data_IF_157161310116
#
_entry.id   IF_157161310116
#
_cell.length_a   1.000
_cell.length_b   1.000
_cell.length_c   1.000
_cell.angle_alpha   90.00
_cell.angle_beta   90.00
_cell.angle_gamma   90.00
#
_symmetry.space_group_name_H-M   'P 1'
#
loop_
_entity.id
_entity.type
_entity.pdbx_description
1 polymer ?
#
# COMPACT_ATOMS: atom_id res chain seq x y z
N UNK A 1 0.16 11.53 7.73
CA UNK A 1 0.89 11.52 6.83
C UNK A 1 0.45 10.25 6.12
N UNK A 2 0.01 10.16 5.03
CA UNK A 2 -0.31 8.93 3.91
C UNK A 2 0.81 7.96 4.01
N UNK A 3 0.56 6.60 3.96
CA UNK A 3 1.78 5.91 3.73
C UNK A 3 2.51 5.60 2.41
N UNK A 4 3.33 5.33 2.54
CA UNK A 4 4.47 5.10 1.51
C UNK A 4 3.42 4.57 0.14
N UNK A 5 2.83 3.81 0.55
CA UNK A 5 1.71 3.06 -0.96
C UNK A 5 0.94 4.05 -1.40
N UNK A 6 0.13 4.86 -0.31
CA UNK A 6 -0.96 5.91 -0.67
C UNK A 6 -0.24 7.03 -1.58
N UNK A 7 0.93 7.11 -0.76
CA UNK A 7 1.85 8.59 -1.96
C UNK A 7 2.14 8.31 -3.02
N UNK A 8 2.90 6.99 -3.17
CA UNK A 8 2.80 6.44 -4.72
C UNK A 8 1.75 6.15 -5.46
N UNK A 9 0.46 6.10 -4.95
CA UNK A 9 -0.24 5.40 -5.69
C UNK A 9 -0.98 7.38 -6.22
N UNK A 10 -0.82 8.32 -5.37
CA UNK A 10 -1.03 9.71 -5.52
C UNK A 10 -0.28 10.74 -7.04
N UNK A 11 1.16 10.25 -6.44
CA UNK A 11 2.72 10.02 -7.30
C UNK A 11 2.34 9.69 -8.30
N UNK A 12 1.54 8.55 -8.71
CA UNK A 12 1.46 7.97 -10.05
C UNK A 12 -0.13 8.64 -10.47
N UNK A 13 -1.02 8.90 -10.10
CA UNK A 13 -1.96 9.39 -10.84
C UNK A 13 -1.60 10.76 -11.24
N UNK A 14 -0.84 11.40 -10.26
CA UNK A 14 -0.25 12.66 -10.88
C UNK A 14 0.49 12.81 -12.36
N UNK A 15 0.76 11.84 -12.22
CA UNK A 15 2.29 11.76 -13.67
C UNK A 15 1.33 11.49 -14.87
N UNK A 16 -0.66 11.13 -14.92
CA UNK A 16 -1.54 10.93 -16.00
C UNK A 16 -0.56 9.35 -16.56
N UNK A 17 -0.55 8.01 -16.07
CA UNK A 17 -0.53 7.30 -17.32
C UNK A 17 -1.21 7.10 -18.03
N UNK A 18 -1.07 6.30 -19.03
CA UNK A 18 -1.42 5.60 -20.12
C UNK A 18 -2.22 3.92 -19.52
N UNK A 19 -3.12 4.07 -18.91
CA UNK A 19 -3.29 2.52 -18.14
C UNK A 19 -2.36 2.31 -16.83
N UNK A 20 -1.59 1.23 -16.93
CA UNK A 20 -0.41 0.80 -15.64
C UNK A 20 0.60 0.97 -16.36
N UNK A 21 1.33 1.96 -17.27
CA UNK A 21 2.38 2.88 -17.75
C UNK A 21 2.57 4.10 -17.55
N UNK A 22 3.71 4.54 -18.21
CA UNK A 22 4.26 6.07 -18.14
C UNK A 22 5.47 5.77 -19.02
N UNK A 23 5.44 6.70 -20.20
CA UNK A 23 6.38 6.87 -21.56
C UNK A 23 7.47 7.14 -20.42
N UNK A 24 8.59 6.45 -21.12
CA UNK A 24 9.82 7.42 -20.33
C UNK A 24 10.49 8.52 -20.40
N UNK A 25 10.10 8.71 -21.60
CA UNK A 25 10.33 10.56 -22.16
C UNK A 25 9.55 11.56 -21.01
N UNK A 26 8.79 11.03 -20.87
CA UNK A 26 8.12 12.03 -20.23
C UNK A 26 8.48 12.14 -18.37
N UNK A 27 8.95 10.74 -18.19
CA UNK A 27 9.83 10.90 -16.49
C UNK A 27 10.21 12.19 -16.17
N UNK A 28 11.62 12.49 -16.79
CA UNK A 28 12.54 13.72 -16.15
C UNK A 28 11.35 14.92 -15.97
N UNK A 29 10.55 15.64 -16.64
CA UNK A 29 9.32 16.84 -16.72
C UNK A 29 8.47 16.57 -15.46
N UNK A 30 8.21 15.14 -15.13
CA UNK A 30 7.12 14.73 -13.89
C UNK A 30 8.15 14.53 -12.60
N UNK A 31 9.30 14.94 -12.57
CA UNK A 31 10.07 14.50 -11.29
C UNK A 31 10.01 15.28 -10.02
N UNK A 32 9.86 16.81 -10.07
CA UNK A 32 9.48 17.79 -9.26
C UNK A 32 8.41 17.24 -8.81
N UNK A 33 6.92 16.99 -9.56
CA UNK A 33 5.80 16.37 -8.76
C UNK A 33 5.85 15.39 -7.87
N UNK A 34 6.85 14.21 -8.74
CA UNK A 34 6.42 13.00 -7.79
C UNK A 34 7.50 13.74 -6.43
N UNK A 35 8.51 14.05 -6.36
CA UNK A 35 9.67 14.71 -5.34
C UNK A 35 8.72 14.84 -4.15
N UNK A 36 7.84 16.19 -4.58
CA UNK A 36 6.85 16.64 -3.23
C UNK A 36 6.39 15.93 -2.65
N UNK A 37 5.91 14.58 -3.37
CA UNK A 37 4.58 13.40 -2.72
C UNK A 37 5.75 12.20 -1.80
N UNK A 38 7.22 12.63 -1.96
CA UNK A 38 7.92 11.64 -1.14
C UNK A 38 7.98 11.85 0.30
N UNK A 39 7.10 10.52 1.11
CA UNK A 39 6.91 10.83 2.61
C UNK A 39 8.50 10.98 3.28
N UNK A 40 8.13 12.43 4.18
CA UNK A 40 9.68 12.13 5.19
C UNK A 40 10.54 13.62 4.19
N UNK A 41 10.33 13.64 2.87
CA UNK A 41 10.99 14.56 2.32
C UNK A 41 11.59 16.16 2.53
N UNK A 42 9.96 16.72 3.41
CA UNK A 42 10.17 18.04 3.60
C UNK A 42 10.30 18.14 5.60
N UNK A 43 10.22 16.96 6.25
CA UNK A 43 10.52 17.25 7.57
C UNK A 43 11.53 17.43 8.23
N UNK A 44 13.09 17.71 7.52
CA UNK A 44 13.84 17.66 8.09
C UNK A 44 15.18 18.38 7.01
N UNK A 45 16.39 19.81 7.17
CA UNK A 45 16.80 20.03 6.35
C UNK A 45 17.83 19.22 5.57
N UNK A 46 17.63 18.11 6.78
CA UNK A 46 18.51 16.75 6.30
C UNK A 46 17.80 15.74 4.97
N UNK A 47 16.87 15.36 5.41
CA UNK A 47 15.65 15.03 4.10
C UNK A 47 15.62 15.47 3.24
N UNK A 48 15.56 17.20 2.79
CA UNK A 48 15.23 17.70 2.03
C UNK A 48 16.27 18.31 1.05
N UNK A 49 17.93 17.88 1.37
CA UNK A 49 18.99 17.81 0.89
C UNK A 49 18.98 16.35 0.18
N UNK A 50 18.79 15.20 1.11
CA UNK A 50 18.64 13.83 0.10
C UNK A 50 17.17 13.87 -0.93
N UNK A 51 16.45 14.24 -0.54
CA UNK A 51 15.65 14.38 -1.38
C UNK A 51 15.69 14.88 -2.91
N UNK A 52 16.60 16.56 -2.73
CA UNK A 52 16.84 17.45 -4.21
C UNK A 52 18.28 16.38 -4.48
N UNK A 53 18.95 15.54 -3.54
CA UNK A 53 20.15 15.09 -4.33
C UNK A 53 19.67 13.44 -5.16
N UNK A 54 18.29 13.08 -4.81
CA UNK A 54 17.74 11.78 -5.25
C UNK A 54 16.86 12.42 -6.61
N UNK A 55 16.29 13.76 -6.98
CA UNK A 55 15.21 14.30 -7.76
C UNK A 55 16.07 15.15 -9.26
N UNK A 56 17.13 15.96 -8.54
CA UNK A 56 18.12 16.98 -9.10
C UNK A 56 19.28 16.28 -9.87
N UNK A 57 19.22 16.78 -11.17
CA UNK A 57 20.65 16.45 -11.79
C UNK A 57 21.62 17.86 -11.55
N UNK A 58 22.13 17.42 -10.49
CA UNK A 58 23.15 18.62 -10.39
C UNK A 58 24.44 18.66 -11.68
N UNK A 59 24.37 17.74 -12.82
CA UNK A 59 25.47 17.84 -13.64
C UNK A 59 25.35 18.45 -14.72
N UNK A 60 26.28 19.55 -15.36
CA UNK A 60 25.49 20.36 -16.40
C UNK A 60 25.45 19.03 -17.88
N UNK A 61 25.27 19.59 -18.84
CA UNK A 61 25.10 19.06 -19.99
C UNK A 61 25.87 17.58 -20.06
N UNK A 62 25.56 16.47 -20.26
CA UNK A 62 26.45 15.50 -20.38
C UNK A 62 26.39 14.49 -19.09
N UNK A 63 26.01 15.28 -17.88
CA UNK A 63 25.58 14.39 -16.00
C UNK A 63 24.79 13.22 -16.66
N UNK A 64 25.39 12.66 -15.43
CA UNK A 64 24.50 11.48 -14.93
C UNK A 64 23.10 11.62 -14.56
N UNK A 65 21.93 10.74 -15.38
CA UNK A 65 20.45 11.36 -14.95
C UNK A 65 20.67 11.04 -13.19
N UNK A 66 19.34 11.72 -12.86
CA UNK A 66 19.11 11.95 -11.33
C UNK A 66 18.52 10.61 -10.68
N UNK A 67 19.38 10.18 -9.75
CA UNK A 67 19.12 8.55 -9.09
C UNK A 67 17.91 8.06 -9.34
N UNK A 68 16.62 8.71 -8.63
CA UNK A 68 15.65 8.41 -9.12
C UNK A 68 15.12 7.43 -10.48
N UNK A 69 16.24 8.59 -11.34
CA UNK A 69 15.44 8.22 -12.61
C UNK A 69 16.34 6.63 -13.07
N UNK A 70 17.36 6.20 -12.40
CA UNK A 70 18.09 5.19 -12.37
C UNK A 70 17.06 4.18 -11.93
N UNK A 71 16.34 4.33 -10.95
CA UNK A 71 15.91 3.16 -10.00
C UNK A 71 14.57 2.56 -11.02
N UNK A 72 14.22 3.61 -11.99
CA UNK A 72 12.47 3.11 -12.55
C UNK A 72 13.09 1.99 -13.56
N UNK A 73 14.07 1.44 -13.66
CA UNK A 73 13.92 0.02 -14.96
C UNK A 73 13.25 0.33 -16.05
N UNK A 74 12.70 1.03 -17.22
CA UNK A 74 12.01 1.27 -18.38
C UNK A 74 12.44 0.08 -18.98
N UNK A 75 11.13 -0.25 -19.66
CA UNK A 75 10.62 -1.80 -20.19
C UNK A 75 10.38 -1.09 -21.47
N UNK A 76 10.77 -1.15 -22.50
CA UNK A 76 10.61 -0.88 -23.86
C UNK A 76 9.95 1.01 -24.02
N UNK A 77 10.97 1.53 -23.59
CA UNK A 77 10.57 2.78 -23.31
C UNK A 77 9.26 3.33 -22.26
N UNK A 78 9.39 2.34 -21.69
CA UNK A 78 7.82 2.66 -20.72
C UNK A 78 8.09 2.24 -19.42
N UNK A 79 7.65 3.08 -18.38
CA UNK A 79 7.82 2.75 -16.76
C UNK A 79 6.78 1.96 -16.39
N UNK A 80 6.50 1.16 -15.54
CA UNK A 80 5.39 0.25 -15.33
C UNK A 80 5.07 0.83 -13.84
N UNK A 81 3.93 0.33 -13.41
CA UNK A 81 3.61 1.04 -12.11
C UNK A 81 4.65 0.24 -11.25
N UNK A 82 4.62 -1.32 -10.84
CA UNK A 82 5.81 -1.78 -10.50
C UNK A 82 6.49 -1.66 -10.01
N UNK A 83 7.41 -0.94 -10.98
CA UNK A 83 8.57 -0.88 -11.08
C UNK A 83 8.48 1.04 -10.31
N UNK A 84 7.62 1.44 -10.75
CA UNK A 84 7.87 2.58 -9.80
C UNK A 84 7.46 3.21 -8.98
N UNK A 85 6.33 1.83 -8.35
CA UNK A 85 6.48 1.89 -7.04
C UNK A 85 7.39 1.64 -5.91
N UNK A 86 8.33 0.47 -6.72
CA UNK A 86 9.75 -0.09 -5.69
C UNK A 86 10.75 1.12 -5.80
N UNK A 87 10.96 1.71 -6.64
CA UNK A 87 11.31 3.20 -6.94
C UNK A 87 11.04 4.10 -5.86
N UNK A 88 10.00 4.71 -5.79
CA UNK A 88 9.27 5.12 -5.09
C UNK A 88 9.43 4.94 -3.34
N UNK A 89 9.14 4.03 -3.29
CA UNK A 89 9.21 2.81 -1.59
C UNK A 89 10.67 3.24 -1.23
N UNK A 90 11.63 3.04 -2.57
CA UNK A 90 13.37 3.02 -2.13
C UNK A 90 13.68 4.52 -1.96
N UNK A 91 13.56 5.41 -2.89
CA UNK A 91 13.41 7.07 -2.47
C UNK A 91 12.81 7.48 -0.90
N UNK A 92 11.84 6.96 -0.70
CA UNK A 92 11.58 7.42 0.66
C UNK A 92 12.03 6.42 1.54
N UNK A 93 12.61 5.57 1.67
CA UNK A 93 13.98 5.05 2.56
C UNK A 93 14.75 6.20 2.50
N UNK A 94 15.49 5.87 1.47
CA UNK A 94 16.67 6.78 1.26
C UNK A 94 16.26 8.34 2.14
N UNK A 95 15.37 8.89 1.70
CA UNK A 95 15.23 10.35 2.61
C UNK A 95 14.97 10.09 3.99
N UNK A 96 14.30 9.05 4.22
CA UNK A 96 13.83 8.84 5.81
C UNK A 96 15.38 8.67 6.30
N UNK A 97 16.10 8.36 5.91
CA UNK A 97 17.91 8.27 5.96
C UNK A 97 18.90 7.10 6.10
N UNK A 98 17.84 6.13 6.20
CA UNK A 98 18.24 4.45 5.96
C UNK A 98 19.15 4.61 7.05
N UNK A 99 19.17 4.87 7.98
CA UNK A 99 19.90 4.81 9.73
C UNK A 99 18.26 3.86 10.13
N UNK A 100 18.46 2.58 10.03
CA UNK A 100 18.04 1.14 10.87
C UNK A 100 17.44 1.70 12.09
N UNK A 101 16.06 1.55 11.70
CA UNK A 101 14.77 2.32 12.68
C UNK A 101 14.63 1.53 14.12
N UNK A 102 15.94 0.82 14.88
CA UNK A 102 15.61 0.83 15.78
C UNK A 102 15.31 1.74 16.91
N UNK A 103 14.93 3.19 16.86
CA UNK A 103 14.64 4.13 17.72
C UNK A 103 13.22 4.25 18.11
N UNK A 104 12.43 3.98 18.60
CA UNK A 104 11.51 4.40 19.62
C UNK A 104 10.52 4.88 19.55
N UNK A 105 9.56 4.74 18.84
CA UNK A 105 7.96 5.05 18.63
C UNK A 105 6.84 3.88 18.24
N UNK A 106 6.87 3.12 19.49
CA UNK A 106 5.39 1.77 19.40
C UNK A 106 5.18 0.74 18.43
N UNK A 107 5.17 -0.53 18.82
CA UNK A 107 4.94 -1.69 18.24
C UNK A 107 3.60 -1.66 17.94
N UNK A 108 2.86 -0.52 17.44
CA UNK A 108 1.23 -0.66 17.23
C UNK A 108 0.79 -0.37 16.20
N UNK A 109 1.42 -0.07 14.95
CA UNK A 109 0.98 -0.08 13.29
C UNK A 109 0.76 -1.09 12.78
N UNK A 110 -0.21 -2.07 13.19
CA UNK A 110 -0.59 -2.99 12.06
C UNK A 110 -0.56 -2.79 10.96
N UNK A 111 -1.00 -1.56 10.50
CA UNK A 111 -1.43 -1.26 9.04
C UNK A 111 0.19 -1.13 8.07
N UNK A 112 1.54 -0.34 9.10
CA UNK A 112 2.47 -0.35 8.15
C UNK A 112 3.34 -1.53 8.34
N UNK A 113 2.75 -2.59 9.32
CA UNK A 113 3.45 -4.00 9.10
C UNK A 113 3.33 -4.45 7.52
N UNK A 114 1.75 -4.09 7.36
CA UNK A 114 1.21 -4.95 5.74
C UNK A 114 1.46 -4.39 4.91
N UNK A 115 1.96 -3.46 5.15
CA UNK A 115 2.30 -2.49 3.51
C UNK A 115 3.58 -2.62 3.39
N UNK A 116 4.66 -3.28 4.35
CA UNK A 116 5.92 -3.47 4.60
C UNK A 116 6.29 -4.93 3.61
N UNK A 117 4.82 -5.72 4.33
CA UNK A 117 5.00 -7.17 3.94
C UNK A 117 4.82 -7.11 2.34
N UNK A 118 4.04 -6.39 1.90
CA UNK A 118 3.37 -5.98 0.24
C UNK A 118 4.19 -5.97 -0.40
N UNK A 119 5.03 -5.08 -0.01
CA UNK A 119 6.31 -4.02 -0.90
C UNK A 119 7.47 -5.37 -0.98
N UNK A 120 7.72 -6.09 0.41
CA UNK A 120 8.10 -7.32 -0.08
C UNK A 120 7.81 -8.31 -0.70
N UNK A 121 6.53 -8.76 -1.15
CA UNK A 121 6.27 -9.56 -1.94
C UNK A 121 6.05 -9.33 -3.52
N UNK A 122 6.32 -7.61 -3.81
CA UNK A 122 6.42 -6.99 -4.81
C UNK A 122 7.79 -7.03 -5.30
N UNK A 123 8.59 -7.14 -4.88
CA UNK A 123 9.97 -6.61 -4.57
C UNK A 123 10.12 -8.12 -5.49
N UNK A 124 9.85 -9.87 -4.54
CA UNK A 124 10.22 -10.71 -5.34
C UNK A 124 9.64 -11.29 -6.27
N UNK A 125 8.41 -10.87 -6.27
CA UNK A 125 8.05 -10.71 -7.70
C UNK A 125 8.31 -10.40 -8.90
N UNK A 126 8.63 -9.01 -8.80
CA UNK A 126 9.57 -8.49 -10.02
C UNK A 126 10.85 -8.83 -9.86
N UNK A 127 12.04 -9.24 -8.48
CA UNK A 127 13.22 -10.29 -8.98
C UNK A 127 13.10 -11.43 -9.83
N UNK A 128 11.63 -12.12 -9.89
CA UNK A 128 11.44 -13.56 -10.55
C UNK A 128 11.28 -13.31 -12.01
N UNK A 129 10.74 -11.76 -12.55
CA UNK A 129 10.26 -11.46 -13.97
C UNK A 129 11.81 -10.92 -14.17
N UNK A 130 12.62 -10.91 -13.71
CA UNK A 130 14.07 -9.65 -13.61
C UNK A 130 14.94 -11.27 -14.58
N UNK A 131 14.54 -11.63 -12.99
CA UNK A 131 15.64 -13.28 -13.10
C UNK A 131 14.97 -14.38 -14.53
N UNK A 132 14.22 -14.48 -15.09
CA UNK A 132 13.60 -15.15 -16.20
C UNK A 132 13.76 -14.48 -17.31
N UNK A 133 14.15 -13.01 -17.50
CA UNK A 133 14.13 -12.16 -18.47
C UNK A 133 13.02 -11.76 -19.74
N UNK A 134 11.44 -11.81 -18.47
CA UNK A 134 10.32 -12.53 -19.39
C UNK A 134 9.36 -11.10 -18.67
N UNK A 135 7.91 -11.01 -19.07
CA UNK A 135 7.37 -9.91 -18.84
C UNK A 135 6.25 -10.26 -18.18
N UNK A 136 6.05 -11.49 -17.94
CA UNK A 136 4.85 -12.71 -17.76
C UNK A 136 5.43 -13.25 -16.18
N UNK A 137 5.00 -13.49 -15.77
CA UNK A 137 4.90 -14.73 -14.35
C UNK A 137 3.74 -15.67 -14.24
N UNK A 138 4.43 -16.64 -13.95
CA UNK A 138 3.27 -17.82 -14.01
C UNK A 138 2.42 -17.34 -12.81
N UNK A 139 1.24 -18.16 -12.76
CA UNK A 139 0.28 -17.96 -11.47
C UNK A 139 0.56 -18.60 -10.28
N UNK A 140 1.45 -20.01 -10.74
CA UNK A 140 1.60 -21.03 -9.87
C UNK A 140 2.82 -20.28 -8.86
N UNK A 141 4.04 -19.68 -9.90
CA UNK A 141 5.39 -18.87 -8.92
C UNK A 141 4.35 -17.92 -8.02
N UNK A 142 3.63 -16.94 -8.48
CA UNK A 142 2.68 -15.77 -7.37
C UNK A 142 2.36 -16.67 -6.68
N UNK A 143 1.36 -17.72 -6.50
CA UNK A 143 1.44 -18.58 -5.57
C UNK A 143 2.07 -18.93 -4.71
N UNK A 144 3.48 -19.50 -4.89
CA UNK A 144 4.35 -19.88 -4.15
C UNK A 144 4.84 -18.27 -3.18
N UNK A 145 5.37 -17.42 -4.23
CA UNK A 145 5.38 -16.27 -3.31
C UNK A 145 4.29 -15.91 -2.04
N UNK A 146 3.19 -15.73 -2.57
CA UNK A 146 1.95 -15.67 -1.44
C UNK A 146 2.09 -16.48 -0.37
N UNK A 147 2.06 -17.75 -0.59
CA UNK A 147 2.55 -18.64 0.37
C UNK A 147 3.62 -18.43 1.14
N UNK A 148 4.75 -18.34 0.81
CA UNK A 148 6.42 -17.88 1.37
C UNK A 148 5.86 -16.65 2.40
N UNK A 149 5.21 -15.39 1.57
CA UNK A 149 4.86 -14.28 2.37
C UNK A 149 4.12 -14.24 3.78
N UNK A 150 2.84 -15.26 3.37
CA UNK A 150 1.78 -16.07 4.67
C UNK A 150 2.51 -16.56 5.22
N UNK A 151 3.66 -17.53 5.42
CA UNK A 151 4.71 -18.13 6.34
C UNK A 151 5.47 -17.64 7.22
N UNK A 152 5.79 -16.47 6.57
CA UNK A 152 6.92 -15.32 7.29
C UNK A 152 6.10 -14.25 8.22
N UNK A 153 4.79 -14.15 7.72
CA UNK A 153 3.86 -13.23 8.17
C UNK A 153 3.22 -13.40 9.51
N UNK A 154 3.19 -11.61 10.02
CA UNK A 154 2.68 -11.84 11.16
C UNK A 154 1.43 -11.45 11.14
N UNK A 155 0.37 -11.19 10.21
CA UNK A 155 -1.12 -11.57 9.69
C UNK A 155 -1.37 -12.23 9.34
N UNK A 156 -1.44 -13.92 9.53
CA UNK A 156 -1.55 -14.84 8.26
C UNK A 156 -3.15 -14.95 8.27
N UNK A 157 -4.05 -14.32 8.86
CA UNK A 157 -5.14 -14.34 8.21
C UNK A 157 -5.27 -13.33 6.90
N UNK A 158 -5.04 -12.28 6.85
CA UNK A 158 -5.32 -11.61 5.68
C UNK A 158 -4.94 -12.65 4.55
N UNK A 159 -3.17 -12.87 5.04
CA UNK A 159 -2.73 -13.63 3.93
C UNK A 159 -3.58 -14.87 3.23
N UNK A 160 -4.61 -15.64 4.00
CA UNK A 160 -5.25 -16.58 3.99
C UNK A 160 -6.40 -16.29 2.92
N UNK A 161 -7.00 -15.27 3.17
CA UNK A 161 -8.34 -14.78 2.64
C UNK A 161 -7.17 -14.27 0.89
N UNK A 162 -6.24 -13.57 0.80
CA UNK A 162 -5.36 -14.26 -0.48
C UNK A 162 -5.31 -14.77 -1.30
N UNK A 163 -4.78 -16.24 -0.59
CA UNK A 163 -4.60 -17.34 -1.09
C UNK A 163 -5.53 -18.12 -1.26
N UNK A 164 -7.18 -17.53 -0.60
CA UNK A 164 -8.23 -18.24 -1.09
C UNK A 164 -9.15 -17.45 -2.19
N UNK A 165 -8.72 -16.11 -2.41
CA UNK A 165 -8.42 -15.66 -3.64
C UNK A 165 -8.45 -15.60 -4.88
N UNK A 166 -7.03 -16.09 -4.47
CA UNK A 166 -5.91 -16.66 -5.44
C UNK A 166 -6.34 -17.88 -6.40
N UNK A 167 -7.82 -18.40 -5.78
CA UNK A 167 -8.18 -20.19 -6.23
C UNK A 167 -8.91 -19.48 -7.76
N UNK A 168 -9.19 -18.35 -7.61
CA UNK A 168 -10.29 -18.13 -8.92
C UNK A 168 -9.33 -17.20 -9.96
N UNK A 169 -8.05 -17.31 -10.14
CA UNK A 169 -6.62 -16.97 -10.78
C UNK A 169 -6.21 -18.59 -11.04
N UNK A 170 -6.28 -19.30 -10.99
CA UNK A 170 -6.35 -20.93 -11.18
C UNK A 170 -6.11 -21.51 -12.79
N UNK A 171 -7.04 -20.04 -13.62
CA UNK A 171 -7.18 -20.58 -14.84
C UNK A 171 -6.37 -19.65 -16.08
N UNK A 172 -5.73 -18.72 -15.25
CA UNK A 172 -5.14 -18.26 -15.88
C UNK A 172 -3.54 -18.24 -15.86
N UNK A 173 -2.73 -19.12 -16.50
CA UNK A 173 -1.70 -19.79 -16.85
C UNK A 173 -0.52 -18.58 -16.33
N UNK A 174 -0.20 -17.30 -16.85
CA UNK A 174 0.78 -16.64 -16.62
C UNK A 174 0.52 -14.87 -16.99
N UNK A 175 0.83 -14.15 -16.02
CA UNK A 175 -0.33 -12.69 -15.42
C UNK A 175 1.35 -11.80 -16.35
N UNK A 176 0.82 -11.49 -16.68
CA UNK A 176 1.25 -9.87 -17.59
C UNK A 176 1.94 -8.66 -16.66
N UNK A 177 2.61 -7.90 -16.62
CA UNK A 177 2.92 -6.53 -15.99
C UNK A 177 1.79 -5.97 -15.36
N UNK A 178 0.72 -6.16 -16.24
CA UNK A 178 -0.02 -4.83 -15.70
C UNK A 178 -1.40 -5.86 -15.24
N UNK A 179 -1.61 -7.31 -15.51
CA UNK A 179 -2.58 -7.84 -14.67
C UNK A 179 -1.69 -8.13 -13.29
N UNK A 180 -0.71 -8.05 -13.08
CA UNK A 180 0.32 -8.26 -11.92
C UNK A 180 -0.50 -6.60 -11.21
N UNK A 181 0.22 -6.16 -11.67
CA UNK A 181 -0.29 -4.65 -11.55
C UNK A 181 -1.95 -4.50 -10.75
N UNK A 182 -2.74 -4.96 -11.85
CA UNK A 182 -3.98 -4.73 -10.90
C UNK A 182 -4.09 -5.84 -10.12
N UNK A 183 -3.77 -6.89 -9.50
CA UNK A 183 -3.78 -7.97 -8.93
C UNK A 183 -3.10 -7.44 -6.99
N UNK A 184 -1.59 -6.83 -7.64
CA UNK A 184 -1.22 -6.02 -6.23
C UNK A 184 -2.14 -4.22 -5.59
N UNK A 185 -2.84 -4.54 -6.82
CA UNK A 185 -3.49 -2.79 -5.99
C UNK A 185 -4.64 -3.63 -5.85
N UNK A 186 -5.62 -4.65 -6.02
CA UNK A 186 -6.55 -5.05 -5.17
C UNK A 186 -6.02 -5.90 -3.98
N UNK A 187 -5.28 -6.07 -3.75
CA UNK A 187 -4.94 -6.63 -2.61
C UNK A 187 -3.91 -5.33 -1.41
N UNK A 188 -3.92 -4.42 -2.10
CA UNK A 188 -3.75 -2.92 -1.33
C UNK A 188 -5.15 -2.60 -0.79
N UNK A 189 -5.91 -2.65 -1.67
CA UNK A 189 -7.69 -2.30 -0.82
C UNK A 189 -7.84 -2.50 -0.31
N UNK A 190 -7.94 -4.09 -0.42
CA UNK A 190 -8.29 -5.27 0.60
C UNK A 190 -7.89 -5.11 2.06
N UNK A 191 -6.20 -5.08 1.85
CA UNK A 191 -5.34 -4.85 3.24
C UNK A 191 -6.10 -3.48 3.96
N UNK A 192 -6.32 -2.53 3.11
CA UNK A 192 -7.02 -1.39 3.80
C UNK A 192 -8.15 -1.79 4.59
N UNK A 193 -8.99 -2.81 3.90
CA UNK A 193 -10.02 -3.08 3.88
C UNK A 193 -10.30 -3.61 5.78
N UNK A 194 -9.09 -4.93 5.46
CA UNK A 194 -9.70 -5.39 6.27
C UNK A 194 -8.71 -4.84 7.95
N UNK A 195 -7.63 -4.14 7.17
CA UNK A 195 -7.02 -3.85 8.48
C UNK A 195 -8.21 -2.81 9.45
N UNK A 196 -9.16 -1.82 8.46
CA UNK A 196 -10.22 -1.61 9.00
C UNK A 196 -11.05 -2.10 9.96
N UNK A 197 -11.36 -3.70 9.66
CA UNK A 197 -12.46 -4.55 10.04
C UNK A 197 -11.96 -4.54 11.54
N UNK A 198 -10.65 -5.14 11.69
CA UNK A 198 -9.71 -5.06 12.52
C UNK A 198 -9.76 -4.34 13.77
N UNK A 199 -9.41 -3.02 13.16
CA UNK A 199 -9.56 -2.02 14.48
C UNK A 199 -11.19 -1.33 15.20
N UNK A 200 -12.15 -1.54 13.91
CA UNK A 200 -13.66 -1.78 14.40
C UNK A 200 -13.43 -2.56 15.96
N UNK A 201 -13.39 -4.11 15.03
CA UNK A 201 -13.20 -5.10 15.91
C UNK A 201 -12.88 -5.06 17.25
N UNK A 202 -11.66 -4.34 17.62
CA UNK A 202 -10.46 -4.22 19.03
C UNK A 202 -11.47 -2.97 19.40
N UNK A 203 -11.75 -2.23 18.76
CA UNK A 203 -12.45 -1.02 19.61
C UNK A 203 -13.61 -1.46 20.57
N UNK A 204 -14.73 -2.42 19.61
CA UNK A 204 -16.15 -3.07 19.93
C UNK A 204 -15.96 -3.53 21.43
N UNK A 205 -14.48 -4.65 21.66
CA UNK A 205 -14.18 -5.24 23.14
C UNK A 205 -13.59 -4.51 23.71
N UNK A 206 -13.12 -3.41 23.67
CA UNK A 206 -12.46 -2.29 24.64
C UNK A 206 -13.56 -1.48 25.69
N UNK A 207 -14.59 -1.52 25.03
CA UNK A 207 -15.73 -1.10 25.91
C UNK A 207 -16.50 -1.46 26.91
N UNK A 208 -16.34 -2.95 26.46
CA UNK A 208 -17.26 -3.91 27.50
C UNK A 208 -16.93 -3.86 28.44
N UNK A 209 -15.56 -3.91 29.08
CA UNK A 209 -14.50 -4.23 30.46
C UNK A 209 -14.69 -2.66 31.37
N UNK A 210 -14.88 -2.11 30.83
CA UNK A 210 -14.79 -0.39 31.61
C UNK A 210 -16.16 -0.33 32.84
N UNK A 211 -17.00 -1.12 32.35
CA UNK A 211 -18.55 -0.94 33.18
C UNK A 211 -18.85 -1.33 34.26
N UNK A 212 -17.80 -2.17 34.91
CA UNK A 212 -17.98 -3.43 35.72
C UNK A 212 -17.79 -2.68 36.94
N UNK A 213 -16.99 -1.95 37.23
CA UNK A 213 -16.11 -1.59 38.55
C UNK A 213 -16.71 -0.38 39.53
N UNK A 214 -18.29 0.67 38.54
CA UNK A 214 -18.66 1.62 39.35
C UNK A 214 -20.51 1.28 39.46
N UNK A 215 -21.01 1.14 40.22
CA UNK A 215 -22.31 1.04 40.73
C UNK A 215 -22.42 -0.34 42.21
N UNK A 216 -22.22 0.16 43.36
CA UNK A 216 -22.86 -0.31 44.53
C UNK A 216 -24.40 -0.79 44.15
N UNK A 217 -24.88 -1.57 44.32
CA UNK A 217 -26.81 -1.91 44.85
C UNK A 217 -27.74 -1.07 44.19
N UNK A 218 -28.36 -1.47 43.74
CA UNK A 218 -29.79 -1.38 43.77
C UNK A 218 -30.62 -1.99 42.57
N UNK A 219 -31.32 -2.51 43.64
CA UNK A 219 -32.87 -3.60 43.13
C UNK A 219 -32.88 -4.34 41.60
N UNK A 220 -32.63 -5.29 41.37
CA UNK A 220 -32.33 -6.54 40.52
C UNK A 220 -34.09 -6.94 40.50
N UNK A 221 -34.77 -6.74 39.92
CA UNK A 221 -36.06 -7.51 39.68
C UNK A 221 -36.86 -6.91 38.30
N UNK A 222 -37.19 -7.52 37.60
CA UNK A 222 -38.11 -6.74 36.47
C UNK A 222 -37.05 -6.50 35.48
N UNK A 223 -36.57 -7.41 34.53
CA UNK A 223 -36.87 -6.93 32.80
C UNK A 223 -36.14 -8.22 32.06
N UNK A 224 -36.72 -9.13 31.80
CA UNK A 224 -36.68 -10.34 30.75
C UNK A 224 -37.23 -9.66 29.60
N UNK A 225 -36.98 -9.60 28.64
CA UNK A 225 -36.66 -9.86 27.21
C UNK A 225 -37.12 -7.99 26.59
N UNK A 226 -35.88 -7.68 26.37
CA UNK A 226 -35.39 -6.92 25.56
C UNK A 226 -34.76 -6.96 24.24
N UNK A 227 -35.42 -7.06 22.99
CA UNK A 227 -34.65 -7.59 22.01
C UNK A 227 -33.76 -6.47 21.67
N UNK A 228 -33.09 -7.24 20.36
CA UNK A 228 -31.40 -5.44 20.36
C UNK A 228 -32.40 -4.97 19.13
N UNK A 229 -31.89 -3.41 19.57
CA UNK A 229 -33.24 -2.61 19.01
C UNK A 229 -31.76 -2.52 17.53
N UNK A 230 -32.95 -1.96 16.57
CA UNK A 230 -32.36 -2.22 15.03
C UNK A 230 -32.83 -0.66 14.35
N UNK A 231 -31.80 -0.08 14.01
CA UNK A 231 -32.20 1.36 13.55
C UNK A 231 -32.19 1.27 12.04
N UNK A 232 -32.91 1.81 11.08
CA UNK A 232 -32.99 1.67 9.77
C UNK A 232 -33.04 3.35 9.29
N UNK A 233 -32.57 3.85 8.89
CA UNK A 233 -32.43 5.31 8.11
C UNK A 233 -32.82 5.00 6.74
N UNK A 234 -33.87 5.62 6.65
CA UNK A 234 -34.42 5.69 4.93
C UNK A 234 -34.37 7.11 4.88
N UNK A 235 -33.57 7.39 3.43
CA UNK A 235 -33.50 8.28 2.86
C UNK A 235 -34.70 8.81 1.83
N UNK A 236 -35.42 10.02 1.12
CA UNK A 236 -36.25 10.32 0.67
C UNK A 236 -35.64 10.86 -0.32
N UNK A 237 -35.41 10.39 -1.50
CA UNK A 237 -34.72 10.82 -2.83
C UNK A 237 -35.60 11.40 -3.90
N UNK A 238 -36.78 11.45 -3.42
CA UNK A 238 -38.06 11.92 -4.48
C UNK A 238 -37.86 13.63 -4.86
N UNK A 239 -36.57 14.34 -3.95
CA UNK A 239 -36.71 15.85 -3.71
C UNK A 239 -35.37 16.39 -4.49
N UNK A 240 -34.45 15.44 -5.06
CA UNK A 240 -33.38 15.93 -6.14
C UNK A 240 -34.17 16.21 -7.30
N UNK A 241 -33.91 17.54 -7.36
CA UNK A 241 -34.69 18.11 -8.72
C UNK A 241 -33.35 18.51 -9.86
N UNK A 242 -34.22 17.34 -10.84
CA UNK A 242 -32.55 16.88 -11.83
C UNK A 242 -32.46 18.32 -12.64
N UNK A 243 -31.06 18.19 -12.31
CA UNK A 243 -30.08 19.30 -12.92
C UNK A 243 -29.87 19.07 -14.10
#
# INVERSE_FOLDING_TARGET
MPGVIEAALEAWAECRPDGMTLAEELVPQLLPNIAVLVPGGLETPESARRLNELFNSQAPVGGAPPVFLQMLKPRRGQVHFLYFWQAFSEAAKLVAGGGSTSSSAQPRDTQGRLEVELEQLRDRVLQRIEAQKTEQLSTVVLVDEVHSSASSSGLPGYWREVLEGLGALEQIQALNLEELTAVMIAWLHDASSWLELQNRSAASQGGAASRADRGKSADRRDLEEKGIPVYLHVYDVSQEESV
#
